data_IF_122278706594
#
_entry.id   IF_122278706594
#
_cell.length_a   1.000
_cell.length_b   1.000
_cell.length_c   1.000
_cell.angle_alpha   90.00
_cell.angle_beta   90.00
_cell.angle_gamma   90.00
#
_symmetry.space_group_name_H-M   'P 1'
#
loop_
_entity.id
_entity.type
_entity.pdbx_description
1 polymer ?
#
# COMPACT_ATOMS: atom_id res chain seq x y z
N UNK A 1 -7.18 -39.41 -34.69
CA UNK A 1 -6.87 -39.54 -33.15
C UNK A 1 -5.82 -38.99 -32.91
N UNK A 2 -5.56 -37.91 -32.64
CA UNK A 2 -4.28 -36.82 -31.74
C UNK A 2 -4.52 -37.10 -30.17
N UNK A 3 -3.34 -38.06 -30.17
CA UNK A 3 -3.10 -38.26 -28.37
C UNK A 3 -2.58 -37.12 -28.34
N UNK A 4 -3.68 -36.83 -27.48
CA UNK A 4 -3.33 -35.56 -25.49
C UNK A 4 -2.03 -36.50 -24.77
N UNK A 5 -0.65 -35.99 -25.45
CA UNK A 5 -0.09 -36.00 -23.78
C UNK A 5 -0.34 -35.90 -22.73
N UNK A 6 -0.65 -37.30 -21.53
CA UNK A 6 -0.55 -36.45 -20.02
C UNK A 6 0.44 -36.04 -19.87
N UNK A 7 0.81 -34.08 -18.99
CA UNK A 7 1.38 -33.53 -18.51
C UNK A 7 1.29 -34.70 -17.00
N UNK A 8 2.79 -35.34 -17.22
CA UNK A 8 3.36 -35.55 -15.65
C UNK A 8 3.68 -34.80 -15.00
N UNK A 9 3.51 -33.87 -14.22
CA UNK A 9 4.29 -33.07 -13.62
C UNK A 9 3.05 -32.00 -12.45
N UNK A 10 3.77 -30.74 -11.76
CA UNK A 10 3.46 -29.65 -10.82
C UNK A 10 2.28 -28.82 -12.11
N UNK A 11 1.09 -28.69 -11.88
CA UNK A 11 0.39 -28.15 -12.94
C UNK A 11 0.94 -26.54 -12.88
N UNK A 12 1.34 -26.04 -14.79
CA UNK A 12 2.00 -24.81 -14.86
C UNK A 12 0.77 -23.80 -13.83
N UNK A 13 1.75 -22.58 -13.46
CA UNK A 13 0.63 -21.55 -13.18
C UNK A 13 -0.31 -21.23 -15.02
N UNK A 14 -1.14 -20.65 -14.66
CA UNK A 14 -1.81 -20.28 -16.24
C UNK A 14 -1.35 -18.82 -16.66
N UNK A 15 -0.93 -18.27 -15.31
CA UNK A 15 -0.43 -16.79 -15.64
C UNK A 15 1.12 -17.06 -15.09
N UNK A 16 2.15 -17.43 -15.23
CA UNK A 16 3.82 -17.48 -14.13
C UNK A 16 4.03 -15.62 -14.46
N UNK A 17 4.54 -15.49 -13.25
CA UNK A 17 5.17 -14.14 -13.43
C UNK A 17 6.88 -13.98 -13.41
N UNK A 18 6.38 -14.02 -14.71
CA UNK A 18 8.48 -14.23 -15.96
C UNK A 18 9.18 -13.04 -15.58
N UNK A 19 8.38 -11.85 -15.07
CA UNK A 19 9.50 -10.88 -15.58
C UNK A 19 10.18 -10.21 -14.33
N UNK A 20 11.12 -9.88 -13.66
CA UNK A 20 11.93 -9.69 -12.58
C UNK A 20 12.31 -8.44 -12.54
N UNK A 21 12.11 -7.18 -11.94
CA UNK A 21 13.12 -6.12 -11.92
C UNK A 21 13.40 -6.09 -10.50
N UNK A 22 14.93 -5.48 -10.63
CA UNK A 22 15.39 -5.51 -9.24
C UNK A 22 15.61 -3.69 -9.12
N UNK A 23 15.27 -2.99 -7.68
CA UNK A 23 15.01 -2.12 -7.17
C UNK A 23 15.92 -1.41 -6.07
N UNK A 24 17.05 -0.87 -5.96
CA UNK A 24 18.39 -0.69 -5.23
C UNK A 24 17.24 0.65 -3.97
N UNK A 25 17.08 0.58 -2.94
CA UNK A 25 16.84 1.67 -2.26
C UNK A 25 18.14 2.05 -1.10
N UNK A 26 18.00 3.82 -0.82
CA UNK A 26 18.64 3.98 -0.55
C UNK A 26 18.36 3.72 0.85
N UNK A 27 19.11 4.12 2.65
CA UNK A 27 18.49 3.97 3.93
C UNK A 27 17.09 4.20 4.17
N UNK A 28 16.61 5.80 3.90
CA UNK A 28 16.11 6.27 4.04
C UNK A 28 14.67 5.80 3.47
N UNK A 29 14.47 5.15 2.44
CA UNK A 29 13.48 4.37 1.40
C UNK A 29 13.49 3.33 2.23
N UNK A 30 14.74 2.69 2.28
CA UNK A 30 14.16 0.88 3.17
C UNK A 30 13.43 1.19 4.67
N UNK A 31 13.75 2.30 4.63
CA UNK A 31 12.76 2.51 6.20
C UNK A 31 11.37 2.41 6.44
N UNK A 32 11.07 3.86 5.30
CA UNK A 32 10.10 4.12 4.70
C UNK A 32 9.18 2.50 4.23
N UNK A 33 10.10 1.82 3.53
CA UNK A 33 9.43 1.30 3.15
C UNK A 33 8.68 -0.35 3.73
N UNK A 34 9.80 -0.42 4.71
CA UNK A 34 9.22 -1.52 6.19
C UNK A 34 8.22 -0.52 6.42
N UNK A 35 7.85 0.27 7.45
CA UNK A 35 7.20 0.89 7.83
C UNK A 35 5.78 0.46 7.32
N UNK A 36 5.50 0.73 5.73
CA UNK A 36 4.50 0.32 5.27
C UNK A 36 4.05 -0.88 4.84
N UNK A 37 5.58 -1.91 4.92
CA UNK A 37 4.80 -3.37 5.12
C UNK A 37 4.07 -3.16 5.75
N UNK A 38 5.01 -3.13 7.12
CA UNK A 38 3.83 -3.43 8.70
C UNK A 38 3.05 -2.84 8.67
N UNK A 39 2.30 -1.43 8.68
CA UNK A 39 1.16 -1.10 8.25
C UNK A 39 0.05 -1.92 6.88
N UNK A 40 0.37 -2.76 6.38
CA UNK A 40 -0.40 -3.54 5.43
C UNK A 40 -0.32 -5.44 6.17
N UNK A 41 0.90 -5.54 7.05
CA UNK A 41 0.41 -7.03 7.15
C UNK A 41 1.04 -7.54 6.49
N UNK A 42 1.91 -7.10 5.06
CA UNK A 42 2.52 -7.99 4.17
C UNK A 42 3.90 -8.42 4.35
N UNK A 43 4.61 -8.05 5.91
CA UNK A 43 5.79 -8.52 5.95
C UNK A 43 6.35 -9.61 5.49
N UNK A 44 5.43 -10.84 4.66
CA UNK A 44 5.91 -11.67 4.72
C UNK A 44 6.24 -12.00 3.44
N UNK A 45 5.78 -11.04 2.48
CA UNK A 45 5.48 -10.95 0.47
C UNK A 45 5.54 -8.94 0.48
N UNK A 46 7.04 -9.32 0.08
CA UNK A 46 7.85 -8.07 -0.32
C UNK A 46 7.20 -7.53 -1.62
N UNK A 47 7.34 -8.53 -2.21
CA UNK A 47 6.64 -8.90 -3.73
C UNK A 47 5.65 -8.64 -4.50
N UNK A 48 4.67 -8.92 -3.43
CA UNK A 48 3.04 -8.94 -3.53
C UNK A 48 2.51 -7.38 -2.80
N UNK A 49 3.34 -6.86 -1.70
CA UNK A 49 3.01 -5.58 -1.28
C UNK A 49 3.16 -4.19 -2.57
N UNK A 50 4.74 -4.61 -3.27
CA UNK A 50 5.04 -3.72 -4.39
C UNK A 50 4.25 -3.85 -5.67
N UNK A 51 3.83 -4.97 -5.75
CA UNK A 51 3.17 -4.79 -7.58
C UNK A 51 1.22 -4.58 -6.57
N UNK A 52 0.72 -4.74 -5.20
CA UNK A 52 -0.30 -4.28 -4.80
C UNK A 52 -0.32 -2.51 -5.06
N UNK A 53 0.76 -2.12 -4.41
CA UNK A 53 0.92 -0.67 -4.52
C UNK A 53 1.28 0.17 -5.74
N UNK A 54 1.90 -0.60 -6.87
CA UNK A 54 1.83 -0.04 -8.25
C UNK A 54 0.59 0.08 -8.90
N UNK A 55 -0.32 -1.43 -9.07
CA UNK A 55 -1.34 -1.65 -9.70
C UNK A 55 -2.55 -1.40 -9.12
N UNK A 56 -2.57 -1.83 -7.59
CA UNK A 56 -4.00 -1.78 -6.98
C UNK A 56 -4.23 -1.04 -6.42
N UNK A 57 -3.69 0.09 -5.82
CA UNK A 57 -3.93 1.13 -4.98
C UNK A 57 -3.90 1.70 -5.64
N UNK A 58 -4.94 3.07 -5.48
CA UNK A 58 -4.32 4.75 -5.97
C UNK A 58 -3.34 5.50 -5.37
N UNK A 59 -2.81 5.98 -5.93
CA UNK A 59 -1.63 6.87 -5.41
C UNK A 59 -1.54 7.74 -4.92
N UNK A 60 -2.92 8.11 -3.87
CA UNK A 60 -3.01 9.43 -3.14
C UNK A 60 -1.81 9.58 -2.07
N UNK A 61 -1.40 11.00 -2.45
CA UNK A 61 -0.49 11.76 -2.05
C UNK A 61 -1.20 12.65 -1.02
N UNK A 62 -1.85 12.34 0.15
CA UNK A 62 -2.31 13.23 1.26
C UNK A 62 -1.07 14.20 1.79
N UNK A 63 -0.73 15.12 1.50
CA UNK A 63 -0.21 16.17 2.10
C UNK A 63 -0.91 16.81 2.91
N UNK A 64 -0.87 16.27 4.37
CA UNK A 64 -1.21 17.16 5.39
C UNK A 64 -0.43 18.20 6.04
N UNK A 65 -1.08 19.30 5.68
CA UNK A 65 -0.49 20.85 6.02
C UNK A 65 -1.37 20.70 8.09
N UNK A 66 -0.11 20.91 8.34
CA UNK A 66 -0.50 20.89 9.94
C UNK A 66 -1.11 21.99 10.53
N UNK A 67 -0.86 23.24 9.85
CA UNK A 67 -1.37 24.74 10.35
C UNK A 67 -3.10 24.13 9.81
N UNK A 68 -3.40 23.81 8.73
CA UNK A 68 -4.76 23.34 8.51
C UNK A 68 -5.69 22.52 9.06
N UNK A 69 -4.87 21.54 9.60
CA UNK A 69 -5.48 20.44 10.98
C UNK A 69 -5.73 21.32 12.41
N UNK A 70 -4.70 22.58 12.66
CA UNK A 70 -4.84 23.60 13.45
C UNK A 70 -5.60 24.04 14.29
N UNK A 71 -6.31 24.22 12.52
CA UNK A 71 -7.06 25.90 12.49
C UNK A 71 -8.85 25.39 12.45
N UNK A 72 -8.73 23.83 11.85
CA UNK A 72 -9.99 23.10 12.18
C UNK A 72 -10.35 23.12 13.46
N UNK A 73 -9.46 22.63 14.39
CA UNK A 73 -9.51 22.40 15.93
C UNK A 73 -9.62 23.59 16.69
N UNK A 74 -9.41 24.46 16.09
CA UNK A 74 -9.82 26.25 16.81
C UNK A 74 -11.29 26.47 16.34
N UNK A 75 -11.44 25.95 14.93
CA UNK A 75 -12.79 26.74 14.80
C UNK A 75 -14.13 25.75 15.88
N UNK A 76 -13.77 24.45 15.62
CA UNK A 76 -14.46 22.79 16.57
C UNK A 76 -15.00 23.46 17.79
N UNK A 77 -13.66 24.20 18.72
CA UNK A 77 -13.39 24.75 19.64
C UNK A 77 -14.54 25.32 20.45
N UNK A 78 -14.15 26.47 18.93
CA UNK A 78 -15.08 27.53 19.28
C UNK A 78 -16.52 27.49 18.90
N UNK A 79 -17.10 26.66 17.80
CA UNK A 79 -18.55 26.34 17.93
C UNK A 79 -19.31 25.45 19.44
N UNK A 80 -18.10 25.18 20.15
CA UNK A 80 -18.25 24.28 21.14
C UNK A 80 -18.76 24.90 22.33
N UNK A 81 -17.98 26.36 22.53
CA UNK A 81 -18.27 27.43 23.56
C UNK A 81 -19.97 27.58 23.38
N UNK A 82 -20.38 28.40 22.15
CA UNK A 82 -21.62 28.32 22.43
C UNK A 82 -22.53 27.35 22.37
N UNK A 83 -22.24 26.43 22.01
CA UNK A 83 -23.10 24.99 22.52
C UNK A 83 -23.56 24.39 24.11
N UNK A 84 -22.38 25.24 24.91
CA UNK A 84 -21.97 24.63 26.53
C UNK A 84 -22.98 25.94 26.83
N UNK A 85 -23.45 27.14 26.35
CA UNK A 85 -23.92 28.36 26.92
C UNK A 85 -25.67 28.45 26.11
N UNK A 86 -26.00 27.69 25.44
CA UNK A 86 -27.77 27.25 25.32
C UNK A 86 -27.85 25.94 26.20
#
# INVERSE_FOLDING_TARGET
MTTTKKRIGRPTTTDPRVHRYNFKLTTEENIRFKQMLCKAGLEHNRSRFIVKRIFNEEFVVIRRDPSKVQFIARLNDFYFQFQKLG
#
